data_IF_277308885605
#
_entry.id   IF_277308885605
#
_cell.length_a   1.000
_cell.length_b   1.000
_cell.length_c   1.000
_cell.angle_alpha   90.00
_cell.angle_beta   90.00
_cell.angle_gamma   90.00
#
_symmetry.space_group_name_H-M   'P 1'
#
loop_
_entity.id
_entity.type
_entity.pdbx_description
1 polymer ?
#
# COMPACT_ATOMS: atom_id res chain seq x y z
N UNK A 1 -9.54 20.93 -11.92
CA UNK A 1 -9.02 19.38 -12.72
C UNK A 1 -8.00 19.30 -12.17
N UNK A 2 -8.25 17.83 -11.49
CA UNK A 2 -6.81 16.98 -10.78
C UNK A 2 -6.19 16.30 -12.23
N UNK A 3 -5.18 17.04 -12.29
CA UNK A 3 -4.43 16.19 -13.19
C UNK A 3 -4.40 14.95 -12.49
N UNK A 4 -4.50 13.23 -13.01
CA UNK A 4 -3.92 12.20 -12.74
C UNK A 4 -2.22 12.37 -12.48
N UNK A 5 -1.89 11.90 -11.39
CA UNK A 5 -0.57 11.46 -11.98
C UNK A 5 -0.41 10.32 -13.02
N UNK A 6 0.99 10.65 -13.57
CA UNK A 6 1.31 10.41 -14.96
C UNK A 6 1.83 9.07 -14.75
N UNK A 7 1.48 8.55 -13.76
CA UNK A 7 1.63 7.26 -13.38
C UNK A 7 1.13 5.92 -13.43
N UNK A 8 -0.57 6.46 -13.38
CA UNK A 8 -1.66 5.77 -13.03
C UNK A 8 -2.48 5.37 -14.94
N UNK A 9 -2.27 4.02 -15.09
CA UNK A 9 -2.32 3.53 -16.38
C UNK A 9 -4.14 3.59 -16.13
N UNK A 10 -4.07 4.33 -16.99
CA UNK A 10 -5.75 4.67 -17.68
C UNK A 10 -6.70 2.79 -17.73
N UNK A 11 -7.42 2.30 -17.24
CA UNK A 11 -8.01 1.09 -17.24
C UNK A 11 -8.65 0.64 -19.13
N UNK A 12 -8.79 1.86 -20.03
CA UNK A 12 -9.15 1.44 -21.39
C UNK A 12 -8.20 1.07 -22.05
N UNK A 13 -6.54 1.15 -21.32
CA UNK A 13 -5.29 1.17 -22.45
C UNK A 13 -4.50 -0.19 -22.12
N UNK A 14 -5.45 -1.09 -21.10
CA UNK A 14 -4.88 -2.01 -20.34
C UNK A 14 -5.24 -3.14 -21.25
N UNK A 15 -4.06 -3.82 -22.00
CA UNK A 15 -4.12 -5.18 -23.00
C UNK A 15 -3.33 -6.44 -22.93
N UNK A 16 -2.19 -5.73 -22.07
CA UNK A 16 -1.13 -7.26 -20.99
C UNK A 16 -0.81 -7.49 -19.91
N UNK A 17 -0.39 -8.68 -19.57
CA UNK A 17 -0.53 -8.48 -18.16
C UNK A 17 0.59 -7.11 -17.47
N UNK A 18 1.65 -7.08 -18.08
CA UNK A 18 2.51 -6.28 -17.41
C UNK A 18 1.44 -4.85 -17.19
N UNK A 19 0.53 -4.71 -17.73
CA UNK A 19 -0.47 -3.65 -18.10
C UNK A 19 -1.70 -3.55 -17.34
N UNK A 20 -2.17 -5.10 -16.63
CA UNK A 20 -2.91 -5.02 -15.76
C UNK A 20 -2.51 -5.36 -14.55
N UNK A 21 -1.32 -5.70 -14.45
CA UNK A 21 -0.34 -5.80 -12.87
C UNK A 21 -0.05 -4.52 -12.43
N UNK A 22 0.46 -3.42 -13.32
CA UNK A 22 0.50 -1.86 -13.09
C UNK A 22 -0.62 -1.33 -12.94
N UNK A 23 -1.70 -1.40 -13.56
CA UNK A 23 -2.85 -0.83 -13.48
C UNK A 23 -3.74 -1.27 -12.19
N UNK A 24 -3.97 -2.59 -11.86
CA UNK A 24 -4.13 -2.74 -10.16
C UNK A 24 -3.72 -2.54 -9.29
N UNK A 25 -1.86 -2.73 -9.66
CA UNK A 25 -1.08 -1.78 -8.25
C UNK A 25 -1.69 -0.82 -7.81
N UNK A 26 -1.61 0.01 -9.15
CA UNK A 26 -1.91 2.03 -9.25
C UNK A 26 -3.54 1.49 -8.64
N UNK A 27 -4.28 1.28 -9.07
CA UNK A 27 -5.55 0.86 -8.45
C UNK A 27 -5.74 1.00 -6.85
N UNK A 28 -4.85 0.01 -6.17
CA UNK A 28 -4.75 0.21 -4.69
C UNK A 28 -4.07 1.48 -4.13
N UNK A 29 -3.07 1.91 -4.85
CA UNK A 29 -2.27 2.79 -4.59
C UNK A 29 -3.05 4.38 -4.34
N UNK A 30 -3.05 4.21 -5.86
CA UNK A 30 -3.78 6.03 -6.34
C UNK A 30 -4.53 6.35 -7.15
N UNK A 31 -5.38 5.20 -7.42
CA UNK A 31 -7.01 5.16 -7.11
C UNK A 31 -7.98 6.12 -6.96
N UNK A 32 -9.00 6.47 -7.79
CA UNK A 32 -10.19 7.33 -7.48
C UNK A 32 -10.51 6.78 -5.66
N UNK A 33 -10.33 5.55 -5.30
CA UNK A 33 -10.86 4.74 -4.31
C UNK A 33 -9.39 4.13 -3.44
N UNK A 34 -8.40 4.43 -3.75
CA UNK A 34 -6.84 4.13 -3.58
C UNK A 34 -6.73 4.56 -2.46
N UNK A 35 -5.73 3.72 -1.66
CA UNK A 35 -5.16 4.25 -0.05
C UNK A 35 -4.90 5.37 0.04
N UNK A 36 -4.10 6.33 -0.82
CA UNK A 36 -3.95 7.66 -0.83
C UNK A 36 -4.96 8.69 -0.90
N UNK A 37 -5.93 8.58 -1.82
CA UNK A 37 -7.31 9.46 -1.95
C UNK A 37 -8.20 8.94 -0.50
N UNK A 38 -8.27 7.72 -0.02
CA UNK A 38 -8.47 7.31 1.15
C UNK A 38 -8.24 8.06 2.55
N UNK A 39 -6.82 8.60 2.61
CA UNK A 39 -6.85 8.93 3.55
C UNK A 39 -6.65 10.59 3.51
N UNK A 40 -6.21 11.40 1.96
CA UNK A 40 -6.28 12.76 2.22
C UNK A 40 -6.81 13.51 2.90
N UNK A 41 -8.03 13.52 2.81
CA UNK A 41 -9.42 14.08 3.30
C UNK A 41 -9.08 13.85 5.19
N UNK A 42 -8.95 13.02 6.05
CA UNK A 42 -8.54 12.68 7.18
C UNK A 42 -8.30 13.77 7.93
N UNK A 43 -8.76 14.16 9.43
CA UNK A 43 -7.76 15.21 10.33
C UNK A 43 -6.74 13.96 11.01
N UNK A 44 -5.66 14.22 11.57
CA UNK A 44 -4.65 13.72 12.31
C UNK A 44 -5.50 12.61 13.32
N UNK A 45 -6.32 12.85 14.29
CA UNK A 45 -7.71 12.16 14.90
C UNK A 45 -7.97 10.77 14.05
N UNK A 46 -8.33 11.49 12.90
CA UNK A 46 -9.22 10.18 12.26
C UNK A 46 -8.31 9.52 11.46
N UNK A 47 -6.93 10.06 11.36
CA UNK A 47 -6.27 8.60 10.61
C UNK A 47 -5.85 7.49 11.75
N UNK A 48 -5.82 8.27 13.48
CA UNK A 48 -5.99 7.12 14.02
C UNK A 48 -7.11 6.17 14.73
N UNK A 49 -8.55 6.66 14.36
CA UNK A 49 -9.98 5.97 14.60
C UNK A 49 -10.18 4.53 14.00
N UNK A 50 -10.59 3.62 14.80
CA UNK A 50 -10.64 2.22 14.62
C UNK A 50 -11.87 2.25 14.38
N UNK A 51 -12.51 1.25 14.18
CA UNK A 51 -14.40 0.94 13.99
C UNK A 51 -14.28 -0.36 15.20
N UNK A 52 -13.52 -0.62 15.62
CA UNK A 52 -13.72 -1.69 17.01
C UNK A 52 -12.68 -1.58 18.06
N UNK A 53 -12.79 -1.73 19.67
CA UNK A 53 -10.89 -2.16 20.08
C UNK A 53 -10.33 -3.03 19.49
N UNK A 54 -10.60 -4.10 18.71
CA UNK A 54 -9.69 -5.17 17.98
C UNK A 54 -9.41 -4.89 16.94
N UNK A 55 -9.99 -3.43 16.39
CA UNK A 55 -9.45 -3.15 14.61
C UNK A 55 -7.99 -2.31 15.21
N UNK A 56 -7.42 -2.38 13.88
CA UNK A 56 -6.41 -1.57 13.15
C UNK A 56 -6.31 0.42 13.16
N UNK A 57 -6.07 1.00 13.10
CA UNK A 57 -6.26 2.29 13.24
C UNK A 57 -6.34 2.48 11.39
N UNK A 58 -7.49 3.33 10.79
CA UNK A 58 -7.03 3.89 9.29
C UNK A 58 -5.57 3.92 8.48
N UNK A 59 -4.74 5.19 10.03
CA UNK A 59 -3.01 5.13 9.59
C UNK A 59 -2.43 3.58 9.63
N UNK A 60 -2.67 2.76 10.26
CA UNK A 60 -2.00 1.29 10.54
C UNK A 60 -2.36 0.90 9.14
N UNK A 61 -3.60 0.75 8.72
CA UNK A 61 -3.97 0.23 7.56
C UNK A 61 -3.72 0.29 6.18
N UNK A 62 -3.19 1.98 5.87
CA UNK A 62 -2.60 2.62 5.14
C UNK A 62 -0.66 2.46 4.95
N UNK A 63 -0.74 2.45 5.92
CA UNK A 63 1.01 2.16 6.26
C UNK A 63 1.64 0.89 5.85
N UNK A 64 0.45 -0.08 6.54
CA UNK A 64 0.43 -1.24 6.30
C UNK A 64 0.88 -1.42 5.00
N UNK A 65 0.36 -1.20 4.23
CA UNK A 65 0.19 -1.26 2.50
C UNK A 65 0.99 -1.25 2.40
N UNK A 66 1.39 0.40 2.20
CA UNK A 66 2.19 0.87 1.31
C UNK A 66 3.86 0.43 1.69
N UNK A 67 4.25 0.11 3.10
CA UNK A 67 5.30 -0.56 3.23
C UNK A 67 5.43 -2.26 2.84
N UNK A 68 4.00 -2.93 2.72
CA UNK A 68 4.10 -4.13 1.87
C UNK A 68 4.62 -3.95 0.27
N UNK A 69 3.76 -2.97 -0.03
CA UNK A 69 4.13 -3.02 -1.49
C UNK A 69 5.43 -2.66 -1.87
N UNK A 70 6.29 -1.76 -0.88
CA UNK A 70 8.08 -0.78 -1.28
C UNK A 70 8.53 -2.27 -0.67
N UNK A 71 8.41 -3.24 0.11
CA UNK A 71 9.33 -3.69 0.72
C UNK A 71 8.90 -5.50 -0.74
N UNK A 72 8.11 -5.73 -1.07
CA UNK A 72 8.22 -6.67 -2.24
C UNK A 72 8.31 -6.51 -3.11
N UNK A 73 8.01 -5.24 -3.50
CA UNK A 73 8.68 -4.80 -4.73
C UNK A 73 10.36 -4.50 -4.81
N UNK A 74 10.44 -3.32 -4.38
CA UNK A 74 11.90 -2.82 -4.13
C UNK A 74 12.97 -4.07 -3.38
N UNK A 75 12.65 -4.36 -2.21
CA UNK A 75 13.12 -4.87 -1.62
C UNK A 75 13.59 -7.00 -2.07
N UNK A 76 12.04 -7.32 -1.85
CA UNK A 76 12.29 -8.97 -2.34
C UNK A 76 12.97 -9.06 -3.75
N UNK A 77 12.18 -8.52 -4.68
CA UNK A 77 11.87 -8.78 -6.23
C UNK A 77 13.52 -7.94 -6.78
N UNK A 78 13.81 -6.48 -6.39
CA UNK A 78 14.64 -5.90 -7.12
C UNK A 78 16.27 -6.11 -6.60
N UNK A 79 16.19 -6.21 -5.11
CA UNK A 79 16.79 -6.31 -4.23
C UNK A 79 17.90 -4.67 -4.02
N UNK A 80 16.80 -3.70 -4.23
CA UNK A 80 16.95 -2.51 -3.82
C UNK A 80 16.78 -2.15 -2.45
N UNK A 81 17.07 -0.73 -1.69
CA UNK A 81 16.81 -0.41 -0.80
C UNK A 81 14.85 -0.02 -0.87
N UNK A 82 14.23 -0.18 0.04
CA UNK A 82 12.99 0.79 -0.32
C UNK A 82 12.61 2.10 0.18
N UNK A 83 12.07 2.98 -0.29
CA UNK A 83 11.21 4.05 0.37
C UNK A 83 11.29 4.63 1.13
N UNK A 84 10.74 3.65 2.17
CA UNK A 84 11.07 4.17 3.75
C UNK A 84 12.39 4.08 4.30
N UNK A 85 13.08 3.23 4.11
CA UNK A 85 14.84 3.90 4.30
C UNK A 85 15.37 4.76 3.59
N UNK A 86 14.90 5.01 2.12
CA UNK A 86 15.88 6.05 1.46
C UNK A 86 15.78 7.31 2.06
N UNK A 87 14.10 7.56 2.36
CA UNK A 87 13.76 8.57 3.15
C UNK A 87 13.50 8.50 4.09
N UNK A 88 14.78 7.86 5.23
CA UNK A 88 15.02 8.02 6.50
C UNK A 88 13.42 8.26 7.91
N UNK A 89 12.20 7.73 7.00
CA UNK A 89 11.18 7.80 7.34
C UNK A 89 10.91 6.83 8.76
N UNK A 90 11.58 5.54 9.18
CA UNK A 90 11.72 4.71 10.28
C UNK A 90 12.20 6.00 11.58
N UNK A 91 12.84 6.86 10.97
CA UNK A 91 13.69 7.32 12.05
C UNK A 91 12.84 8.52 12.39
N UNK A 92 12.24 9.21 11.25
CA UNK A 92 11.53 10.78 11.15
C UNK A 92 10.26 10.50 11.70
N UNK A 93 9.57 9.12 11.60
CA UNK A 93 8.46 8.78 12.23
C UNK A 93 8.24 8.22 13.63
N UNK A 94 9.41 7.22 14.06
CA UNK A 94 9.62 6.46 15.15
C UNK A 94 8.69 5.17 15.15
N UNK A 95 9.09 4.57 14.08
CA UNK A 95 8.02 3.41 13.71
C UNK A 95 9.07 2.59 13.08
N UNK A 96 8.51 1.27 13.22
CA UNK A 96 9.76 -0.32 13.10
C UNK A 96 10.71 0.21 11.46
N UNK A 97 11.73 -0.05 11.66
CA UNK A 97 12.21 0.12 10.52
C UNK A 97 12.50 -1.52 9.26
N UNK A 98 12.25 -2.16 10.02
CA UNK A 98 12.28 -3.62 9.36
C UNK A 98 10.45 -4.26 9.14
N UNK A 99 10.05 -4.42 10.46
CA UNK A 99 8.50 -4.91 10.36
C UNK A 99 7.71 -3.56 10.00
N UNK A 100 6.58 -4.46 9.22
CA UNK A 100 5.39 -3.62 8.71
C UNK A 100 4.17 -4.21 9.13
N UNK A 101 4.34 -4.52 10.24
CA UNK A 101 2.76 -4.85 11.18
C UNK A 101 2.72 -6.55 11.36
N UNK A 102 3.31 -7.20 9.57
CA UNK A 102 2.59 -8.34 9.44
C UNK A 102 2.78 -9.40 10.93
N UNK A 103 2.28 -10.04 11.47
CA UNK A 103 2.13 -10.79 12.19
C UNK A 103 2.09 -9.76 13.84
N UNK A 104 2.26 -8.66 13.70
CA UNK A 104 2.55 -7.57 15.12
C UNK A 104 1.02 -8.06 16.04
N UNK A 105 1.09 -7.94 17.36
CA UNK A 105 0.17 -7.78 18.16
C UNK A 105 -0.44 -7.10 18.26
N UNK A 106 -1.99 -7.18 18.49
CA UNK A 106 -3.02 -6.11 18.43
C UNK A 106 -2.31 -4.64 19.44
N UNK A 107 -1.75 -5.16 20.08
CA UNK A 107 -0.96 -4.03 21.30
C UNK A 107 -0.26 -3.13 20.74
N UNK A 108 0.97 -3.83 20.01
CA UNK A 108 2.20 -3.42 19.32
C UNK A 108 1.45 -2.33 18.16
N UNK A 109 0.48 -2.31 17.38
CA UNK A 109 -0.43 -1.83 16.22
C UNK A 109 -0.91 -0.67 16.99
N UNK A 110 -1.85 -1.11 18.09
CA UNK A 110 -2.62 -0.14 18.71
C UNK A 110 -1.93 1.06 19.10
N UNK A 111 -0.58 0.71 19.66
CA UNK A 111 -0.02 1.76 20.20
C UNK A 111 1.15 2.84 19.04
N UNK A 112 1.05 1.93 17.54
CA UNK A 112 1.96 3.22 16.51
C UNK A 112 0.76 4.35 16.64
N UNK A 113 1.94 5.37 16.17
CA UNK A 113 1.64 6.73 15.49
C UNK A 113 2.04 7.23 14.48
N UNK A 114 0.71 7.33 13.44
CA UNK A 114 1.22 7.92 11.94
C UNK A 114 1.57 9.65 12.01
N UNK A 115 2.29 9.86 11.23
CA UNK A 115 2.26 11.63 11.08
C UNK A 115 0.97 11.62 10.32
N UNK A 116 1.04 13.56 10.18
CA UNK A 116 0.16 14.04 9.68
C UNK A 116 -0.54 13.34 8.08
N UNK A 117 -2.04 12.85 8.28
CA UNK A 117 -1.90 12.61 6.80
C UNK A 117 -1.72 12.61 5.10
N UNK A 118 -1.13 14.47 5.14
CA UNK A 118 -0.34 14.18 4.23
C UNK A 118 0.76 13.95 4.28
N UNK A 119 1.60 13.66 5.28
CA UNK A 119 2.66 12.80 4.92
C UNK A 119 2.82 11.35 4.55
N UNK A 120 1.65 10.91 5.30
CA UNK A 120 1.51 9.19 5.04
C UNK A 120 1.49 9.10 3.63
N UNK A 121 0.29 10.33 2.99
CA UNK A 121 -0.23 9.92 1.49
C UNK A 121 1.28 10.10 0.57
N UNK A 122 2.05 10.99 1.08
CA UNK A 122 3.24 11.54 0.23
C UNK A 122 3.92 10.13 0.12
N UNK A 123 3.88 9.57 1.53
CA UNK A 123 5.08 8.08 1.52
C UNK A 123 4.41 7.27 0.71
N UNK A 124 2.84 7.40 0.06
CA UNK A 124 2.24 6.20 -0.48
C UNK A 124 2.37 6.92 -2.18
N UNK A 125 2.17 7.93 -2.30
CA UNK A 125 2.76 8.17 -3.98
C UNK A 125 4.07 8.23 -4.12
N UNK A 126 5.30 8.79 -3.41
CA UNK A 126 6.18 7.66 -3.33
C UNK A 126 6.88 6.81 -3.61
N UNK A 127 6.12 5.81 -2.50
CA UNK A 127 5.83 4.39 -3.10
C UNK A 127 5.67 3.88 -4.15
N UNK A 128 4.55 4.60 -5.03
CA UNK A 128 3.79 4.28 -6.06
C UNK A 128 4.86 4.65 -7.76
N UNK A 129 5.06 6.02 -7.15
CA UNK A 129 6.18 6.48 -7.89
C UNK A 129 7.56 5.56 -8.61
N UNK A 130 8.16 4.71 -7.39
CA UNK A 130 9.28 3.90 -7.29
C UNK A 130 8.63 2.41 -7.87
N UNK A 131 7.64 2.21 -7.45
CA UNK A 131 7.36 0.60 -7.83
C UNK A 131 6.28 0.62 -8.64
N UNK A 132 5.27 1.80 -9.97
CA UNK A 132 4.52 1.18 -10.41
C UNK A 132 5.38 0.96 -11.99
N UNK A 133 6.28 1.95 -12.06
CA UNK A 133 7.77 2.02 -13.20
C UNK A 133 8.21 -0.03 -13.56
N UNK A 134 8.32 0.02 -12.38
CA UNK A 134 9.20 -1.14 -12.25
C UNK A 134 8.20 -2.39 -12.40
N UNK A 135 7.13 -2.72 -11.69
CA UNK A 135 5.98 -3.53 -12.40
C UNK A 135 5.66 -3.50 -13.42
N UNK A 136 5.47 -2.46 -14.59
CA UNK A 136 5.84 -2.38 -15.81
C UNK A 136 6.66 -3.00 -16.53
N UNK A 137 7.91 -2.80 -16.54
CA UNK A 137 9.22 -3.25 -16.72
C UNK A 137 9.17 -4.88 -16.51
N UNK A 138 8.29 -5.54 -15.71
CA UNK A 138 8.62 -6.84 -15.44
C UNK A 138 8.48 -7.72 -16.46
N UNK A 139 9.37 -8.48 -16.63
CA UNK A 139 8.93 -9.64 -18.37
C UNK A 139 8.42 -10.87 -17.22
N UNK A 140 7.63 -11.84 -18.76
CA UNK A 140 7.04 -13.23 -18.08
C UNK A 140 8.47 -13.54 -17.61
N UNK A 141 9.49 -14.12 -18.08
CA UNK A 141 10.32 -15.21 -17.32
C UNK A 141 10.64 -14.68 -15.59
N UNK A 142 10.67 -13.27 -15.78
CA UNK A 142 10.96 -12.50 -13.94
C UNK A 142 9.71 -12.51 -13.47
N UNK A 143 8.49 -12.67 -13.58
CA UNK A 143 7.13 -12.76 -13.05
C UNK A 143 7.28 -14.47 -12.42
N UNK A 144 7.77 -15.27 -13.74
CA UNK A 144 7.34 -16.85 -13.10
C UNK A 144 8.65 -17.32 -11.98
N UNK A 145 9.94 -16.45 -11.99
CA UNK A 145 10.56 -16.77 -10.62
C UNK A 145 9.93 -16.89 -9.43
N UNK A 146 10.16 -18.15 -9.09
CA UNK A 146 10.14 -18.60 -7.39
C UNK A 146 10.55 -17.67 -6.03
N UNK A 147 10.15 -17.24 -5.49
CA UNK A 147 10.80 -16.10 -4.42
C UNK A 147 10.19 -17.14 -3.12
N UNK A 148 10.37 -16.62 -2.24
CA UNK A 148 9.82 -16.58 -0.55
C UNK A 148 9.50 -16.16 0.03
N UNK A 149 8.69 -15.55 0.95
CA UNK A 149 8.17 -14.73 1.66
C UNK A 149 7.31 -15.05 2.82
N UNK A 150 7.80 -14.68 3.91
CA UNK A 150 7.76 -15.10 5.12
C UNK A 150 5.87 -14.73 5.47
N UNK A 151 5.14 -14.99 6.09
CA UNK A 151 5.32 -16.52 6.71
C UNK A 151 4.09 -17.63 5.55
N UNK A 152 4.48 -16.83 3.79
CA UNK A 152 3.68 -17.20 2.95
C UNK A 152 4.48 -18.82 2.32
N UNK A 153 5.47 -18.64 2.65
CA UNK A 153 6.46 -19.89 2.37
C UNK A 153 6.90 -19.47 0.34
N UNK A 154 6.91 -20.24 -0.19
CA UNK A 154 7.42 -20.00 -1.56
C UNK A 154 6.16 -19.92 -2.51
N UNK A 155 6.45 -19.02 -3.62
CA UNK A 155 5.10 -18.81 -4.74
C UNK A 155 6.39 -17.89 -5.37
N UNK A 156 5.42 -17.94 -6.97
CA UNK A 156 6.37 -16.88 -8.03
C UNK A 156 5.97 -15.45 -7.62
N UNK A 157 6.87 -14.65 -7.92
CA UNK A 157 6.74 -12.90 -8.42
C UNK A 157 4.95 -12.66 -8.49
N UNK A 158 4.59 -12.92 -9.72
CA UNK A 158 3.18 -12.98 -10.39
C UNK A 158 2.10 -13.32 -9.41
N UNK A 159 2.32 -14.57 -8.50
CA UNK A 159 1.46 -15.04 -7.72
C UNK A 159 1.33 -13.95 -6.10
N UNK A 160 2.68 -13.71 -6.11
CA UNK A 160 3.04 -12.90 -4.73
C UNK A 160 2.28 -11.10 -5.18
N UNK A 161 2.41 -10.75 -6.30
CA UNK A 161 1.78 -9.58 -6.90
C UNK A 161 0.28 -9.59 -6.48
N UNK A 162 -0.33 -10.71 -7.00
CA UNK A 162 -2.07 -10.88 -7.44
C UNK A 162 -2.27 -11.10 -6.06
N UNK A 163 -1.75 -11.43 -4.89
CA UNK A 163 -2.26 -11.98 -3.67
C UNK A 163 -1.15 -11.42 -2.62
N UNK A 164 -0.70 -10.72 -2.26
CA UNK A 164 0.05 -9.66 -1.13
C UNK A 164 -0.30 -8.58 -1.35
N UNK A 165 0.07 -7.72 -2.82
CA UNK A 165 -0.40 -6.67 -3.27
C UNK A 165 -1.57 -5.78 -3.63
N UNK A 166 -2.27 -7.01 -4.22
CA UNK A 166 -3.54 -6.77 -5.15
C UNK A 166 -4.81 -7.35 -3.82
N UNK A 167 -4.53 -8.12 -3.93
CA UNK A 167 -5.86 -8.90 -3.01
C UNK A 167 -5.77 -8.50 -1.39
N UNK A 168 -4.56 -8.50 -0.81
CA UNK A 168 -4.28 -7.59 0.47
C UNK A 168 -4.25 -6.09 0.51
N UNK A 169 -4.10 -5.73 -0.30
CA UNK A 169 -4.61 -3.82 -0.71
C UNK A 169 -5.62 -3.65 -0.36
N UNK A 170 -6.91 -4.64 -1.39
CA UNK A 170 -7.87 -4.11 -1.30
C UNK A 170 -8.85 -4.94 0.01
N UNK A 171 -8.44 -5.80 0.79
CA UNK A 171 -8.86 -6.33 1.57
C UNK A 171 -8.64 -4.75 3.03
N UNK A 172 -7.59 -4.36 3.36
CA UNK A 172 -7.31 -3.21 4.15
C UNK A 172 -8.26 -1.74 3.83
N UNK A 173 -8.48 -1.38 2.30
CA UNK A 173 -8.73 -0.87 1.88
C UNK A 173 -10.64 -0.82 1.60
N UNK A 174 -11.03 -2.13 2.32
CA UNK A 174 -11.79 -2.53 2.65
C UNK A 174 -12.29 -2.23 3.73
N UNK A 175 -11.42 -2.47 5.10
CA UNK A 175 -11.76 -1.82 6.50
C UNK A 175 -11.71 -0.42 6.48
N UNK A 176 -10.56 -0.16 5.86
CA UNK A 176 -10.24 2.01 6.20
C UNK A 176 -12.23 2.10 5.27
N UNK A 177 -12.43 1.79 4.25
CA UNK A 177 -13.96 1.98 3.78
C UNK A 177 -15.26 2.18 5.17
N UNK A 178 -15.33 1.00 5.81
CA UNK A 178 -15.55 0.51 6.49
C UNK A 178 -15.61 1.39 7.82
N UNK A 179 -14.37 1.86 7.92
CA UNK A 179 -13.83 2.90 8.82
C UNK A 179 -14.50 4.23 9.02
N UNK A 180 -14.13 4.93 7.49
CA UNK A 180 -15.05 5.89 7.05
C UNK A 180 -16.21 6.48 6.81
N UNK A 181 -16.79 5.11 6.86
CA UNK A 181 -18.51 4.81 7.14
C UNK A 181 -18.93 5.45 8.23
N UNK A 182 -18.36 4.87 9.42
CA UNK A 182 -18.40 4.93 10.60
C UNK A 182 -18.22 6.70 10.99
N UNK A 183 -16.90 7.07 11.33
CA UNK A 183 -16.79 8.46 10.86
C UNK A 183 -17.94 8.96 9.80
N UNK A 184 -18.72 9.01 9.40
CA UNK A 184 -19.64 9.56 8.83
C UNK A 184 -18.53 10.32 7.27
N UNK A 185 -17.80 10.14 6.81
CA UNK A 185 -16.79 10.85 5.72
C UNK A 185 -17.45 10.19 4.40
N UNK A 186 -17.72 10.63 3.21
CA UNK A 186 -18.22 10.41 1.77
C UNK A 186 -17.14 9.36 1.51
N UNK A 187 -18.37 8.53 0.88
CA UNK A 187 -18.33 7.14 0.44
C UNK A 187 -17.29 7.86 -1.05
N UNK A 188 -16.14 6.78 -1.13
CA UNK A 188 -15.11 7.21 -1.98
C UNK A 188 -15.42 6.17 -3.46
N UNK A 189 -16.11 5.55 -3.31
CA UNK A 189 -16.65 4.36 -3.97
C UNK A 189 -17.14 5.25 -5.29
N UNK A 190 -18.17 4.04 -6.29
CA UNK A 190 -19.29 4.32 -7.10
C UNK A 190 -20.90 3.95 -6.76
#
# INVERSE_FOLDING_TARGET
MNERPTLYLPRAEVRTLQELLTHQVGEVLLGPWGLVASISDLTHEELHFRASPGANSIGFEAWHVFRTVDNIIRYVFLRESTVWIEQGLDVAWGLPKAAQGTTAEAEETQAMRFPEPALLAQYGRDVAGAVLPAVAAMDDAFLQELITIRPFGELTRLASIGTNLIAHGNQHLGSITMAREILGKPYLGV
#
